data_IF_453739515121
#
_entry.id   IF_453739515121
#
_cell.length_a   1.000
_cell.length_b   1.000
_cell.length_c   1.000
_cell.angle_alpha   90.00
_cell.angle_beta   90.00
_cell.angle_gamma   90.00
#
_symmetry.space_group_name_H-M   'P 1'
#
loop_
_entity.id
_entity.type
_entity.pdbx_description
1 polymer ?
#
# COMPACT_ATOMS: atom_id res chain seq x y z
N UNK A 1 24.01 10.41 -18.15
CA UNK A 1 24.86 9.07 -17.69
C UNK A 1 25.46 9.40 -16.43
N UNK A 2 25.58 8.84 -15.58
CA UNK A 2 25.39 9.13 -13.98
C UNK A 2 27.45 8.75 -13.40
N UNK A 3 27.73 9.87 -12.74
CA UNK A 3 29.17 9.39 -12.11
C UNK A 3 29.30 9.62 -10.87
N UNK A 4 29.91 8.27 -10.73
CA UNK A 4 30.12 7.43 -8.94
C UNK A 4 30.19 8.33 -7.65
N UNK A 5 29.60 8.65 -7.10
CA UNK A 5 30.12 9.64 -5.81
C UNK A 5 31.33 8.87 -5.00
N UNK A 6 31.51 7.90 -5.19
CA UNK A 6 33.24 6.97 -4.49
C UNK A 6 34.22 7.12 -5.74
N UNK A 7 34.11 6.74 -7.00
CA UNK A 7 35.37 6.78 -7.61
C UNK A 7 35.55 7.22 -8.69
N UNK A 8 34.44 8.42 -9.46
CA UNK A 8 34.24 9.35 -9.68
C UNK A 8 34.18 8.95 -11.62
N UNK A 9 33.99 7.44 -11.25
CA UNK A 9 33.79 6.50 -12.96
C UNK A 9 32.41 6.89 -13.39
N UNK A 10 32.54 7.46 -14.98
CA UNK A 10 31.16 7.49 -15.32
C UNK A 10 30.25 6.50 -16.10
N UNK A 11 29.25 5.96 -15.72
CA UNK A 11 28.42 4.80 -15.99
C UNK A 11 27.12 5.24 -16.69
N UNK A 12 26.45 3.84 -17.61
CA UNK A 12 25.25 4.06 -17.52
C UNK A 12 24.03 4.61 -16.69
N UNK A 13 23.10 5.37 -17.55
CA UNK A 13 21.92 5.71 -16.45
C UNK A 13 21.29 4.52 -16.07
N UNK A 14 20.44 3.30 -16.70
CA UNK A 14 19.95 2.24 -16.49
C UNK A 14 21.19 1.51 -15.54
N UNK A 15 22.18 1.81 -14.70
CA UNK A 15 22.83 1.09 -13.87
C UNK A 15 22.66 1.11 -12.43
N UNK A 16 22.54 -0.09 -11.84
CA UNK A 16 21.80 0.98 -10.17
C UNK A 16 22.79 0.62 -9.52
N UNK A 17 24.75 -0.01 -9.90
CA UNK A 17 26.03 0.30 -9.10
C UNK A 17 26.84 0.45 -10.38
N UNK A 18 27.87 1.30 -10.01
CA UNK A 18 29.12 1.37 -10.42
C UNK A 18 29.52 0.47 -10.59
N UNK A 19 30.07 0.17 -11.90
CA UNK A 19 30.57 -0.91 -12.70
C UNK A 19 32.15 -1.36 -12.24
N UNK A 20 32.74 -0.27 -11.55
CA UNK A 20 34.21 -0.36 -11.34
C UNK A 20 33.93 -0.83 -9.60
N UNK A 21 33.59 -0.50 -8.95
CA UNK A 21 33.86 -0.24 -7.55
C UNK A 21 32.43 -0.56 -6.68
N UNK A 22 30.96 -0.90 -7.45
CA UNK A 22 30.33 -1.65 -6.89
C UNK A 22 29.33 -0.58 -5.95
N UNK A 23 29.59 0.33 -5.91
CA UNK A 23 29.15 1.53 -5.34
C UNK A 23 27.86 1.38 -6.05
N UNK A 24 26.66 1.67 -5.42
CA UNK A 24 25.32 2.03 -5.24
C UNK A 24 24.99 3.36 -6.54
N UNK A 25 24.49 3.43 -7.66
CA UNK A 25 24.29 4.41 -7.99
C UNK A 25 22.78 4.76 -8.21
N UNK A 26 22.39 4.94 -7.27
CA UNK A 26 20.68 5.66 -7.39
C UNK A 26 21.13 7.22 -6.81
N UNK A 27 19.88 8.08 -6.80
CA UNK A 27 19.77 9.53 -6.71
C UNK A 27 20.37 9.59 -4.96
N UNK A 28 21.70 9.94 -5.47
CA UNK A 28 22.54 10.25 -3.95
C UNK A 28 22.43 11.59 -3.42
N UNK A 29 21.22 12.20 -3.55
CA UNK A 29 21.07 13.64 -3.05
C UNK A 29 20.86 13.17 -1.38
N UNK A 30 20.60 11.98 -1.02
CA UNK A 30 20.10 11.98 0.52
C UNK A 30 20.36 10.68 1.31
N UNK A 31 21.80 10.36 1.44
CA UNK A 31 22.08 9.81 2.73
C UNK A 31 22.72 10.68 3.55
N UNK A 32 22.12 11.51 3.56
CA UNK A 32 22.45 12.84 4.24
C UNK A 32 22.42 12.29 5.92
N UNK A 33 23.39 12.45 7.00
CA UNK A 33 23.02 12.36 8.20
C UNK A 33 22.73 13.62 8.45
N UNK A 34 21.61 13.14 9.48
CA UNK A 34 20.99 14.34 10.45
C UNK A 34 21.12 13.82 12.25
N UNK A 35 21.68 15.52 12.62
CA UNK A 35 21.80 15.70 13.95
C UNK A 35 20.30 14.95 14.84
N UNK A 36 20.53 14.34 15.84
CA UNK A 36 19.21 14.37 16.69
C UNK A 36 19.03 15.36 17.27
N UNK A 37 19.78 16.19 17.88
CA UNK A 37 19.42 17.49 18.83
C UNK A 37 19.49 18.68 18.13
N UNK A 38 20.07 19.20 17.10
CA UNK A 38 19.98 20.24 16.26
C UNK A 38 19.20 20.21 14.93
N UNK A 39 18.86 19.10 14.52
CA UNK A 39 18.12 18.63 13.08
C UNK A 39 18.75 19.33 12.19
N UNK A 40 20.19 20.40 11.77
CA UNK A 40 20.95 20.26 11.10
C UNK A 40 21.61 18.47 10.03
N UNK A 41 21.54 18.94 8.92
CA UNK A 41 21.80 17.91 7.84
C UNK A 41 23.15 18.44 7.37
N UNK A 42 23.99 16.87 7.22
CA UNK A 42 25.15 16.67 7.01
C UNK A 42 25.44 15.65 6.04
N UNK A 43 26.62 15.95 5.40
CA UNK A 43 27.23 14.37 4.50
C UNK A 43 26.86 13.14 4.97
N UNK A 44 27.12 11.93 4.71
CA UNK A 44 27.34 10.75 5.17
C UNK A 44 28.51 10.62 5.93
N UNK A 45 29.76 11.07 5.11
CA UNK A 45 31.04 10.98 5.73
C UNK A 45 31.28 12.06 7.08
N UNK A 46 30.04 12.47 7.79
CA UNK A 46 30.29 12.79 9.20
C UNK A 46 29.90 11.87 9.82
N UNK A 47 30.67 12.23 11.09
CA UNK A 47 30.64 11.43 12.29
C UNK A 47 29.49 11.98 13.70
N UNK A 48 30.01 13.26 13.48
CA UNK A 48 29.98 14.22 14.96
C UNK A 48 29.35 15.46 14.14
N UNK A 49 28.25 16.00 15.10
CA UNK A 49 27.91 17.27 15.04
C UNK A 49 28.81 18.37 15.33
N UNK A 50 28.84 19.59 14.30
CA UNK A 50 29.65 20.56 14.05
C UNK A 50 29.67 22.03 15.59
N UNK A 51 28.28 21.08 15.56
CA UNK A 51 26.96 22.65 16.74
C UNK A 51 27.03 22.19 17.87
N UNK A 52 27.46 21.03 17.90
CA UNK A 52 26.74 20.01 19.39
C UNK A 52 27.42 19.20 19.73
N UNK A 53 27.84 18.72 19.17
CA UNK A 53 29.17 17.25 19.45
C UNK A 53 28.33 16.37 19.20
N UNK A 54 26.86 16.23 18.83
CA UNK A 54 26.33 14.85 19.41
C UNK A 54 26.35 13.72 17.86
N UNK A 55 26.85 12.52 17.98
CA UNK A 55 26.32 11.29 16.67
C UNK A 55 25.28 11.39 16.17
N UNK A 56 25.42 11.83 14.68
CA UNK A 56 25.02 11.83 13.41
C UNK A 56 24.30 10.96 13.14
N UNK A 57 22.84 10.44 12.82
CA UNK A 57 22.54 9.06 12.90
C UNK A 57 21.80 9.60 11.13
N UNK A 58 21.68 8.15 10.57
CA UNK A 58 21.36 8.18 9.21
C UNK A 58 19.96 8.85 8.86
N UNK A 59 19.87 9.40 8.01
CA UNK A 59 18.43 10.59 7.58
C UNK A 59 17.35 9.29 6.41
N UNK A 60 16.50 8.54 7.02
CA UNK A 60 15.76 7.88 6.20
C UNK A 60 14.72 8.87 5.81
N UNK A 61 14.84 9.88 4.48
CA UNK A 61 13.14 10.31 4.33
C UNK A 61 12.00 9.32 4.49
N UNK A 62 11.51 9.58 4.76
CA UNK A 62 9.83 9.42 4.89
C UNK A 62 9.32 9.13 3.40
N UNK A 63 9.70 7.89 2.79
CA UNK A 63 9.02 7.25 1.66
C UNK A 63 7.70 7.72 1.70
N UNK A 64 7.44 8.90 0.67
CA UNK A 64 5.94 8.95 0.40
C UNK A 64 5.78 7.94 -0.46
N UNK A 65 4.92 6.81 0.30
CA UNK A 65 4.18 5.70 -0.66
C UNK A 65 3.49 6.03 -1.36
N UNK A 66 3.82 6.21 -3.15
CA UNK A 66 2.75 6.38 -3.66
C UNK A 66 2.15 5.04 -3.57
N UNK A 67 0.61 5.52 -3.29
CA UNK A 67 -0.61 4.37 -3.03
C UNK A 67 -1.15 4.32 -4.56
N UNK A 68 -0.70 3.70 -5.24
CA UNK A 68 -1.40 3.20 -6.72
C UNK A 68 -2.66 3.05 -6.11
N UNK A 69 -3.85 3.54 -6.49
CA UNK A 69 -4.99 3.29 -6.45
C UNK A 69 -5.40 2.91 -7.36
N UNK A 70 -4.83 1.88 -7.33
CA UNK A 70 -6.14 0.65 -8.56
C UNK A 70 -7.01 0.43 -7.64
N UNK A 71 -7.60 0.78 -7.56
CA UNK A 71 -9.19 0.11 -6.66
C UNK A 71 -9.52 -0.47 -7.17
N UNK A 72 -9.76 -2.25 -6.65
CA UNK A 72 -9.88 -3.30 -7.62
C UNK A 72 -11.71 -3.21 -7.53
N UNK A 73 -12.27 -1.59 -8.33
CA UNK A 73 -13.88 -1.87 -8.20
C UNK A 73 -14.58 -3.44 -8.44
N UNK A 74 -13.93 -4.09 -9.31
CA UNK A 74 -14.68 -5.59 -9.65
C UNK A 74 -15.25 -6.37 -8.37
N UNK A 75 -14.25 -6.32 -7.10
CA UNK A 75 -14.95 -6.36 -5.43
C UNK A 75 -16.49 -6.40 -5.65
N UNK A 76 -16.19 -4.41 -5.54
CA UNK A 76 -17.58 -3.92 -5.40
C UNK A 76 -18.87 -4.26 -6.41
N UNK A 77 -18.43 -4.16 -7.73
CA UNK A 77 -19.16 -4.78 -8.39
C UNK A 77 -19.83 -6.40 -8.51
N UNK A 78 -19.03 -7.21 -7.72
CA UNK A 78 -19.22 -8.47 -7.48
C UNK A 78 -20.48 -8.62 -5.84
N UNK A 79 -20.01 -7.85 -5.01
CA UNK A 79 -20.90 -7.52 -3.74
C UNK A 79 -22.16 -6.67 -4.20
N UNK A 80 -22.30 -5.91 -5.38
CA UNK A 80 -23.57 -5.72 -5.45
C UNK A 80 -24.53 -6.37 -6.53
N UNK A 81 -23.79 -7.44 -7.32
CA UNK A 81 -24.17 -8.23 -8.53
C UNK A 81 -24.65 -9.91 -7.98
N UNK A 82 -24.39 -10.07 -7.06
CA UNK A 82 -24.13 -11.47 -6.43
C UNK A 82 -25.46 -11.67 -5.57
N UNK A 83 -25.92 -10.69 -4.75
CA UNK A 83 -27.34 -10.99 -4.28
C UNK A 83 -29.06 -10.42 -5.52
N UNK A 84 -28.54 -9.78 -6.00
CA UNK A 84 -29.39 -9.34 -7.71
C UNK A 84 -29.48 -10.78 -8.16
N UNK A 85 -28.62 -11.49 -8.39
CA UNK A 85 -28.67 -12.72 -9.56
C UNK A 85 -29.44 -13.90 -8.67
N UNK A 86 -28.95 -13.98 -7.21
CA UNK A 86 -29.96 -14.53 -6.34
C UNK A 86 -31.39 -14.38 -6.14
N UNK A 87 -31.35 -13.48 -6.06
CA UNK A 87 -33.16 -12.65 -5.61
C UNK A 87 -33.62 -13.23 -7.08
N UNK A 88 -32.86 -12.98 -8.11
CA UNK A 88 -33.72 -13.17 -9.84
C UNK A 88 -33.45 -14.84 -9.85
N UNK A 89 -32.85 -15.51 -8.88
CA UNK A 89 -32.69 -17.34 -9.34
C UNK A 89 -33.92 -17.50 -8.44
N UNK A 90 -34.40 -16.82 -6.97
CA UNK A 90 -35.32 -17.19 -6.03
C UNK A 90 -36.56 -16.82 -6.71
N UNK A 91 -36.95 -15.97 -7.30
CA UNK A 91 -37.90 -15.65 -7.93
C UNK A 91 -38.58 -16.61 -9.08
N UNK A 92 -37.82 -16.68 -9.82
CA UNK A 92 -37.52 -17.90 -11.10
C UNK A 92 -38.35 -19.24 -10.55
N UNK A 93 -37.22 -19.71 -9.45
CA UNK A 93 -38.30 -20.76 -8.38
C UNK A 93 -39.41 -20.78 -8.19
N UNK A 94 -39.53 -19.81 -7.66
CA UNK A 94 -41.20 -19.82 -7.15
C UNK A 94 -41.84 -19.55 -8.34
N UNK A 95 -41.68 -19.02 -9.19
CA UNK A 95 -42.91 -18.99 -10.39
C UNK A 95 -42.68 -20.45 -11.63
N UNK A 96 -41.87 -21.19 -11.29
CA UNK A 96 -41.67 -22.35 -11.63
C UNK A 96 -42.52 -23.51 -10.83
N UNK A 97 -43.44 -22.80 -9.72
CA UNK A 97 -43.96 -24.01 -8.75
C UNK A 97 -42.72 -24.56 -7.61
N UNK A 98 -41.59 -24.28 -7.44
CA UNK A 98 -40.68 -24.91 -6.47
C UNK A 98 -40.44 -24.20 -5.06
N UNK A 99 -41.70 -23.54 -4.68
CA UNK A 99 -41.47 -22.63 -3.47
C UNK A 99 -40.80 -22.99 -2.15
N UNK A 100 -40.49 -24.17 -2.37
CA UNK A 100 -39.64 -24.28 -0.58
C UNK A 100 -38.21 -24.17 -0.98
N UNK A 101 -37.64 -24.17 -2.24
CA UNK A 101 -36.33 -23.98 -2.96
C UNK A 101 -36.48 -22.30 -2.94
N UNK A 102 -37.49 -21.86 -3.54
CA UNK A 102 -37.36 -20.62 -3.80
C UNK A 102 -37.41 -19.92 -2.77
N UNK A 103 -38.30 -20.20 -1.52
CA UNK A 103 -38.11 -19.28 -0.26
C UNK A 103 -37.02 -19.44 0.83
N UNK A 104 -36.17 -20.47 0.54
CA UNK A 104 -35.08 -21.01 1.29
C UNK A 104 -34.37 -19.96 0.27
N UNK A 105 -33.91 -20.52 -0.90
CA UNK A 105 -33.05 -18.88 -1.67
C UNK A 105 -33.43 -17.39 -1.46
N UNK A 106 -34.49 -17.14 -0.57
CA UNK A 106 -34.72 -15.39 -0.57
C UNK A 106 -33.95 -15.81 1.07
N UNK A 107 -34.26 -16.86 2.29
CA UNK A 107 -33.99 -16.25 3.43
C UNK A 107 -32.22 -16.68 3.37
N UNK A 108 -31.39 -17.47 2.02
CA UNK A 108 -30.09 -17.27 2.15
C UNK A 108 -29.54 -15.87 1.61
N UNK A 109 -30.23 -15.30 0.73
CA UNK A 109 -29.87 -13.93 0.26
C UNK A 109 -29.90 -12.79 1.41
N UNK A 110 -31.11 -12.89 1.88
CA UNK A 110 -30.97 -12.42 3.09
C UNK A 110 -29.93 -12.18 4.50
N UNK A 111 -29.71 -13.54 4.94
CA UNK A 111 -28.77 -13.81 5.86
C UNK A 111 -27.33 -13.33 5.31
N UNK A 112 -26.82 -14.11 4.26
CA UNK A 112 -25.99 -13.93 3.74
C UNK A 112 -25.60 -11.96 3.44
N UNK A 113 -26.58 -11.14 2.91
CA UNK A 113 -26.71 -9.92 3.28
C UNK A 113 -26.59 -9.15 4.40
N UNK A 114 -27.43 -9.56 5.37
CA UNK A 114 -27.15 -9.07 6.90
C UNK A 114 -25.16 -9.59 6.89
N UNK A 115 -24.85 -10.80 6.83
CA UNK A 115 -23.11 -10.56 7.09
C UNK A 115 -22.61 -10.14 6.55
N UNK A 116 -22.55 -10.04 5.72
CA UNK A 116 -22.15 -8.70 4.32
C UNK A 116 -21.79 -7.90 4.75
N UNK A 117 -22.59 -7.07 5.28
CA UNK A 117 -23.16 -5.75 5.89
C UNK A 117 -22.44 -5.52 7.19
N UNK A 118 -22.29 -6.71 8.18
CA UNK A 118 -22.01 -6.58 9.15
C UNK A 118 -20.10 -7.01 8.97
N UNK A 119 -19.60 -7.38 8.16
CA UNK A 119 -18.76 -7.60 7.92
C UNK A 119 -18.11 -6.10 7.52
N UNK A 120 -18.75 -5.49 6.09
CA UNK A 120 -18.22 -4.24 5.70
C UNK A 120 -17.94 -3.36 6.70
N UNK A 121 -18.72 -3.13 8.26
CA UNK A 121 -18.82 -2.30 9.14
C UNK A 121 -17.62 -2.64 9.58
N UNK A 122 -17.15 -3.70 10.03
CA UNK A 122 -15.87 -4.46 10.54
C UNK A 122 -14.99 -3.78 10.20
N UNK A 123 -14.63 -4.34 8.72
CA UNK A 123 -13.91 -3.71 7.86
C UNK A 123 -13.06 -2.34 7.13
N UNK A 124 -14.47 -1.16 7.74
CA UNK A 124 -14.22 -0.07 7.90
C UNK A 124 -14.12 0.78 8.95
N UNK A 125 -14.27 -0.13 10.48
CA UNK A 125 -13.56 0.28 11.93
C UNK A 125 -12.15 -0.16 11.64
N UNK A 126 -11.84 -0.99 10.92
CA UNK A 126 -10.10 -1.57 11.16
C UNK A 126 -9.29 -0.83 10.14
N UNK A 127 -9.83 -0.04 9.16
CA UNK A 127 -9.38 0.62 8.23
C UNK A 127 -9.31 2.11 8.51
N UNK A 128 -10.06 2.83 9.48
CA UNK A 128 -10.30 3.90 10.01
C UNK A 128 -9.55 4.34 11.24
N UNK A 129 -8.40 3.31 11.48
CA UNK A 129 -7.52 2.93 13.42
C UNK A 129 -7.89 3.53 14.28
N UNK A 130 -9.79 3.27 14.01
CA UNK A 130 -9.76 3.35 15.55
C UNK A 130 -9.56 1.55 16.39
N UNK A 131 -8.44 1.76 16.96
CA UNK A 131 -7.93 0.82 17.62
C UNK A 131 -6.67 0.54 18.27
#
# INVERSE_FOLDING_TARGET
>A
MKTCPQCGELNADDRNECYRCYTPLGDNRFVQKICPKCRARFPSNKVLCERCGARLIDYTPKQKVKYDSDAEWWHYALAIFAPLIGLIMAIVYISRGDDELGKTMIVTVVICGAIQFLLGILFAACSYGML
#
